data_IF_521740196545
#
_entry.id   IF_521740196545
#
_cell.length_a   1.000
_cell.length_b   1.000
_cell.length_c   1.000
_cell.angle_alpha   90.00
_cell.angle_beta   90.00
_cell.angle_gamma   90.00
#
_symmetry.space_group_name_H-M   'P 1'
#
loop_
_entity.id
_entity.type
_entity.pdbx_description
1 polymer ?
#
# COMPACT_ATOMS: atom_id res chain seq x y z
N UNK A 1 -42.03 -2.64 -16.03
CA UNK A 1 -40.38 -2.67 -16.69
C UNK A 1 -39.58 -4.14 -16.28
N UNK A 2 -39.30 -4.79 -17.15
CA UNK A 2 -38.30 -6.63 -16.82
C UNK A 2 -37.09 -6.05 -16.85
N UNK A 3 -36.44 -6.31 -15.95
CA UNK A 3 -35.30 -6.86 -16.42
C UNK A 3 -34.65 -6.71 -17.75
N UNK A 4 -33.44 -6.39 -18.01
CA UNK A 4 -32.84 -6.57 -19.10
C UNK A 4 -31.69 -7.84 -18.89
N UNK A 5 -31.71 -8.92 -19.88
CA UNK A 5 -31.64 -10.28 -19.65
C UNK A 5 -29.85 -10.13 -19.28
N UNK A 6 -30.20 -11.10 -18.48
CA UNK A 6 -28.58 -11.30 -17.92
C UNK A 6 -27.82 -11.92 -18.83
N UNK A 7 -27.04 -11.16 -19.71
CA UNK A 7 -25.68 -11.57 -20.69
C UNK A 7 -24.69 -11.94 -20.12
N UNK A 8 -24.65 -13.36 -19.32
CA UNK A 8 -23.22 -13.97 -18.81
C UNK A 8 -22.57 -13.92 -20.03
N UNK A 9 -21.22 -14.02 -19.81
CA UNK A 9 -20.06 -14.48 -20.85
C UNK A 9 -20.75 -15.30 -21.87
N UNK A 10 -21.01 -15.40 -22.54
CA UNK A 10 -20.37 -16.08 -23.86
C UNK A 10 -19.60 -17.02 -23.74
N UNK A 11 -19.28 -18.16 -23.41
CA UNK A 11 -17.73 -18.84 -23.62
C UNK A 11 -18.24 -19.65 -25.25
N UNK A 12 -17.37 -18.78 -26.33
CA UNK A 12 -17.35 -19.40 -27.58
C UNK A 12 -15.93 -20.48 -27.18
N UNK A 13 -16.48 -21.74 -27.88
CA UNK A 13 -15.75 -22.98 -27.60
C UNK A 13 -14.62 -23.03 -28.47
N UNK A 14 -13.78 -21.55 -29.03
CA UNK A 14 -12.47 -21.48 -29.54
C UNK A 14 -11.57 -20.89 -28.47
N UNK A 15 -10.27 -21.29 -27.99
CA UNK A 15 -9.16 -21.13 -27.61
C UNK A 15 -9.20 -19.38 -27.82
N UNK A 16 -7.57 -18.92 -27.07
CA UNK A 16 -7.35 -17.70 -26.83
C UNK A 16 -7.49 -17.46 -28.23
N UNK A 17 -7.38 -15.66 -28.19
CA UNK A 17 -7.90 -14.71 -29.46
C UNK A 17 -6.17 -14.57 -29.03
N UNK A 18 -5.71 -14.43 -30.58
CA UNK A 18 -4.68 -14.07 -30.93
C UNK A 18 -4.31 -13.09 -32.16
N UNK A 19 -3.09 -11.99 -31.03
CA UNK A 19 -3.27 -10.82 -32.14
C UNK A 19 -1.70 -11.17 -32.28
N UNK A 20 -1.50 -10.74 -33.51
CA UNK A 20 -0.30 -10.43 -34.25
C UNK A 20 0.65 -9.53 -34.82
N UNK A 21 1.21 -9.25 -34.75
CA UNK A 21 2.90 -7.94 -34.88
C UNK A 21 2.03 -6.75 -35.32
N UNK A 22 0.93 -6.77 -36.04
CA UNK A 22 0.58 -5.90 -36.86
C UNK A 22 -0.71 -4.90 -36.03
N UNK A 23 -1.26 -5.93 -35.23
CA UNK A 23 -1.97 -5.83 -34.37
C UNK A 23 -2.23 -5.33 -32.77
N UNK A 24 -1.04 -6.25 -32.51
CA UNK A 24 -0.70 -5.47 -31.64
C UNK A 24 0.55 -4.81 -30.77
N UNK A 25 0.94 -4.35 -31.97
CA UNK A 25 2.05 -3.08 -32.05
C UNK A 25 3.07 -2.80 -31.34
N UNK A 26 3.73 -4.40 -30.30
CA UNK A 26 4.70 -4.18 -29.08
C UNK A 26 5.98 -4.64 -30.13
N UNK A 27 7.05 -3.21 -29.69
CA UNK A 27 8.22 -2.96 -30.65
C UNK A 27 9.00 -4.19 -29.59
N UNK A 28 9.57 -5.29 -30.14
CA UNK A 28 11.22 -6.12 -29.75
C UNK A 28 11.78 -5.23 -28.84
N UNK A 29 12.16 -3.77 -29.42
CA UNK A 29 13.29 -3.67 -28.57
C UNK A 29 12.64 -2.79 -27.20
N UNK A 30 11.85 -2.95 -26.47
CA UNK A 30 10.83 -2.09 -25.58
C UNK A 30 10.97 -4.03 -24.56
N UNK A 31 11.46 -4.90 -24.72
CA UNK A 31 11.42 -5.78 -24.07
C UNK A 31 12.76 -6.14 -23.54
N UNK A 32 12.76 -6.37 -22.03
CA UNK A 32 14.20 -6.76 -21.81
C UNK A 32 14.67 -8.25 -22.07
N UNK A 33 16.06 -8.10 -22.62
CA UNK A 33 17.19 -9.05 -23.40
C UNK A 33 17.12 -10.34 -22.33
N UNK A 34 17.22 -9.91 -21.28
CA UNK A 34 17.27 -10.91 -19.72
C UNK A 34 15.76 -11.67 -19.79
N UNK A 35 14.61 -10.69 -19.72
CA UNK A 35 13.62 -11.44 -19.85
C UNK A 35 13.29 -12.81 -20.87
N UNK A 36 13.91 -12.46 -21.87
CA UNK A 36 13.46 -12.98 -22.75
C UNK A 36 14.65 -14.09 -23.02
N UNK A 37 15.87 -14.14 -22.37
CA UNK A 37 17.10 -15.34 -21.93
C UNK A 37 15.85 -16.27 -21.33
N UNK A 38 15.64 -15.71 -20.23
CA UNK A 38 14.62 -17.12 -18.97
C UNK A 38 13.53 -17.62 -20.13
N UNK A 39 12.62 -16.96 -20.83
CA UNK A 39 11.63 -17.83 -21.41
C UNK A 39 12.55 -18.68 -22.58
N UNK A 40 13.38 -18.43 -23.46
CA UNK A 40 13.96 -19.20 -24.21
C UNK A 40 15.09 -20.09 -23.53
N UNK A 41 14.96 -19.98 -22.61
CA UNK A 41 16.19 -21.22 -21.17
C UNK A 41 15.03 -22.40 -21.14
N UNK A 42 14.06 -21.73 -20.23
CA UNK A 42 12.32 -22.75 -20.24
C UNK A 42 12.08 -23.75 -21.12
N UNK A 43 12.06 -22.44 -22.58
CA UNK A 43 11.40 -23.35 -23.81
C UNK A 43 12.44 -24.59 -24.09
N UNK A 44 13.99 -24.44 -24.28
CA UNK A 44 14.87 -25.20 -24.75
C UNK A 44 15.01 -26.20 -24.16
N UNK A 45 14.61 -26.35 -22.17
CA UNK A 45 14.70 -27.09 -21.58
C UNK A 45 12.87 -28.64 -21.31
N UNK A 46 12.38 -27.75 -23.00
CA UNK A 46 11.02 -28.59 -22.99
C UNK A 46 9.73 -27.92 -22.14
N UNK A 47 9.53 -26.98 -21.51
CA UNK A 47 8.21 -25.94 -20.38
C UNK A 47 7.99 -24.83 -21.69
N UNK A 48 6.69 -25.12 -21.79
CA UNK A 48 5.82 -23.71 -22.02
C UNK A 48 5.95 -22.73 -21.17
N UNK A 49 6.10 -21.27 -22.03
CA UNK A 49 6.21 -20.27 -21.23
C UNK A 49 6.27 -18.89 -21.86
N UNK A 50 5.95 -17.72 -21.81
CA UNK A 50 5.24 -16.88 -21.53
C UNK A 50 5.78 -15.32 -21.17
N UNK A 51 6.21 -14.41 -21.64
CA UNK A 51 6.00 -12.71 -20.89
C UNK A 51 4.68 -12.99 -20.75
N UNK A 52 4.19 -12.41 -19.28
CA UNK A 52 2.59 -12.06 -18.88
C UNK A 52 2.56 -10.78 -18.07
N UNK A 53 0.86 -10.31 -17.90
CA UNK A 53 0.52 -9.93 -17.01
C UNK A 53 1.02 -8.33 -17.28
N UNK A 54 1.83 -7.55 -16.01
CA UNK A 54 2.07 -6.21 -16.18
C UNK A 54 3.03 -5.60 -17.73
N UNK A 55 3.79 -6.54 -17.37
CA UNK A 55 4.68 -5.90 -19.07
C UNK A 55 4.09 -5.97 -19.36
N UNK A 56 3.16 -6.43 -20.11
CA UNK A 56 2.00 -7.50 -21.88
C UNK A 56 1.69 -5.71 -22.01
N UNK A 57 0.39 -5.31 -20.70
CA UNK A 57 0.20 -4.68 -20.49
C UNK A 57 0.38 -3.48 -21.21
N UNK A 58 1.89 -3.10 -20.44
CA UNK A 58 2.18 -1.69 -20.01
C UNK A 58 2.75 -1.58 -21.83
N UNK A 59 3.29 -2.90 -22.29
CA UNK A 59 3.88 -2.68 -23.93
C UNK A 59 2.82 -2.62 -24.60
N UNK A 60 1.59 -3.16 -24.77
CA UNK A 60 0.57 -2.76 -25.68
C UNK A 60 -0.08 -1.19 -25.56
N UNK A 61 0.38 -0.88 -24.46
CA UNK A 61 0.14 1.16 -23.89
C UNK A 61 1.02 1.92 -24.53
N UNK A 62 1.88 1.16 -24.69
CA UNK A 62 2.87 2.33 -25.53
C UNK A 62 3.85 2.27 -24.60
N UNK A 63 4.34 2.20 -23.18
CA UNK A 63 4.63 2.14 -21.70
C UNK A 63 6.00 1.48 -21.58
N UNK A 64 6.77 2.07 -21.33
CA UNK A 64 8.10 0.88 -20.55
C UNK A 64 7.72 0.23 -19.20
N UNK A 65 7.49 -0.99 -19.96
CA UNK A 65 7.45 -1.59 -18.33
C UNK A 65 8.55 -1.70 -17.60
N UNK A 66 8.39 -1.71 -16.07
CA UNK A 66 9.26 -1.49 -14.98
C UNK A 66 10.06 -2.89 -14.78
N UNK A 67 9.11 -4.30 -14.46
CA UNK A 67 9.00 -5.39 -14.75
C UNK A 67 8.83 -6.45 -15.08
N UNK A 68 9.29 -7.18 -15.68
CA UNK A 68 9.02 -8.37 -16.16
C UNK A 68 8.67 -9.68 -15.62
N UNK A 69 7.13 -10.40 -16.07
CA UNK A 69 7.27 -11.54 -14.95
C UNK A 69 6.79 -12.33 -16.43
N UNK A 70 7.44 -13.96 -16.00
CA UNK A 70 7.57 -15.07 -17.33
C UNK A 70 6.04 -16.11 -16.29
N UNK A 71 5.67 -16.70 -17.28
CA UNK A 71 4.75 -17.62 -16.40
C UNK A 71 5.00 -18.85 -17.52
N UNK A 72 4.68 -20.14 -16.99
CA UNK A 72 5.74 -21.57 -17.38
C UNK A 72 5.16 -22.48 -16.54
N UNK A 73 4.91 -23.31 -17.72
CA UNK A 73 4.53 -25.09 -17.28
C UNK A 73 5.45 -25.78 -16.15
N UNK A 74 6.60 -24.94 -16.21
CA UNK A 74 7.47 -25.82 -15.19
C UNK A 74 7.37 -25.54 -13.83
N UNK A 75 7.30 -26.47 -12.92
CA UNK A 75 7.10 -26.55 -11.48
C UNK A 75 8.16 -25.59 -10.58
N UNK A 76 7.75 -24.93 -9.55
CA UNK A 76 9.15 -24.16 -8.90
C UNK A 76 10.36 -24.31 -8.57
N UNK A 77 10.30 -25.97 -8.57
CA UNK A 77 11.54 -26.93 -8.23
C UNK A 77 12.41 -26.83 -10.06
N UNK A 78 11.68 -27.53 -10.68
CA UNK A 78 12.24 -27.65 -11.90
C UNK A 78 12.63 -26.36 -12.48
N UNK A 79 12.10 -24.95 -12.50
CA UNK A 79 12.89 -23.34 -12.63
C UNK A 79 14.24 -23.23 -11.80
N UNK A 80 13.97 -23.74 -10.46
CA UNK A 80 14.95 -23.34 -9.69
C UNK A 80 16.49 -24.43 -9.83
N UNK A 81 16.05 -25.90 -10.45
CA UNK A 81 17.03 -26.45 -11.00
C UNK A 81 17.51 -25.79 -12.16
N UNK A 82 16.95 -25.56 -13.25
CA UNK A 82 17.33 -25.43 -14.95
C UNK A 82 18.09 -23.98 -14.29
N UNK A 83 18.28 -22.98 -13.18
CA UNK A 83 18.64 -21.47 -13.20
C UNK A 83 19.58 -21.50 -11.23
N UNK A 84 20.91 -21.59 -11.70
CA UNK A 84 21.65 -21.53 -11.02
C UNK A 84 21.76 -20.76 -9.90
N UNK A 85 21.09 -19.26 -10.51
CA UNK A 85 20.76 -17.92 -9.70
C UNK A 85 19.61 -17.60 -9.58
N UNK A 86 18.62 -18.47 -8.76
CA UNK A 86 17.27 -18.17 -8.28
C UNK A 86 17.42 -18.69 -6.93
N UNK A 87 15.88 -18.18 -6.45
CA UNK A 87 15.25 -18.55 -5.24
C UNK A 87 13.67 -18.71 -5.55
N UNK A 88 13.37 -20.07 -4.57
CA UNK A 88 11.57 -20.04 -4.63
C UNK A 88 11.21 -18.64 -3.33
N UNK A 89 10.66 -17.63 -3.75
CA UNK A 89 9.58 -17.08 -2.52
C UNK A 89 8.22 -17.52 -2.52
N UNK A 90 7.89 -17.11 -1.70
CA UNK A 90 6.17 -17.21 -1.17
C UNK A 90 5.83 -18.47 -0.77
N UNK A 91 5.26 -18.26 0.23
CA UNK A 91 4.21 -19.62 1.05
C UNK A 91 2.95 -19.91 0.79
N UNK A 92 2.12 -18.37 0.13
CA UNK A 92 0.53 -19.01 -0.53
C UNK A 92 0.93 -19.09 -1.87
N UNK A 93 1.94 -18.26 -2.45
CA UNK A 93 1.89 -18.69 -3.84
C UNK A 93 3.87 -18.59 -4.11
N UNK A 94 4.08 -19.67 -4.68
CA UNK A 94 5.37 -19.95 -4.63
C UNK A 94 5.51 -19.51 -6.28
N UNK A 95 6.50 -18.54 -6.06
CA UNK A 95 7.10 -18.20 -7.63
C UNK A 95 8.35 -18.13 -7.03
N UNK A 96 9.42 -18.21 -8.39
CA UNK A 96 10.95 -18.13 -8.15
C UNK A 96 11.23 -16.92 -8.97
N UNK A 97 12.20 -16.18 -8.20
CA UNK A 97 13.19 -15.08 -8.45
C UNK A 97 14.46 -15.20 -9.12
N UNK A 98 14.44 -15.58 -10.86
CA UNK A 98 15.10 -15.83 -11.40
C UNK A 98 16.46 -14.08 -11.83
N UNK A 99 17.22 -14.55 -11.25
CA UNK A 99 18.51 -13.42 -11.36
C UNK A 99 19.39 -13.99 -12.76
N UNK A 100 18.76 -12.35 -13.58
CA UNK A 100 19.10 -12.72 -14.88
C UNK A 100 20.07 -11.38 -15.31
N UNK A 101 21.59 -11.22 -15.16
CA UNK A 101 21.79 -9.84 -15.26
C UNK A 101 22.14 -9.48 -14.23
N UNK A 102 21.65 -7.99 -14.82
CA UNK A 102 21.10 -7.10 -13.64
C UNK A 102 19.62 -7.07 -13.01
N UNK A 103 18.99 -7.71 -13.92
CA UNK A 103 17.32 -7.95 -13.14
C UNK A 103 17.00 -8.99 -12.64
N UNK A 104 16.34 -9.15 -11.77
CA UNK A 104 14.93 -10.32 -11.32
C UNK A 104 13.86 -10.34 -12.14
N UNK A 105 13.65 -11.49 -12.80
CA UNK A 105 12.74 -12.31 -13.51
C UNK A 105 11.70 -13.13 -12.73
N UNK A 106 10.34 -12.31 -12.29
CA UNK A 106 10.01 -13.07 -11.62
C UNK A 106 9.14 -14.32 -12.30
N UNK A 107 9.63 -15.86 -11.90
CA UNK A 107 9.10 -16.82 -13.11
C UNK A 107 7.96 -17.73 -11.81
N UNK A 108 6.77 -18.00 -12.36
CA UNK A 108 5.30 -18.16 -12.47
C UNK A 108 5.01 -19.61 -12.61
N UNK A 109 4.79 -20.60 -11.94
CA UNK A 109 4.12 -21.98 -12.32
C UNK A 109 2.41 -21.37 -12.96
N UNK A 110 2.00 -22.14 -14.17
CA UNK A 110 0.88 -22.20 -14.91
C UNK A 110 0.01 -22.81 -13.57
N UNK A 111 -0.99 -22.02 -13.06
CA UNK A 111 -2.02 -22.61 -11.49
C UNK A 111 -3.42 -22.94 -12.47
N UNK A 112 -4.12 -24.02 -12.02
CA UNK A 112 -4.81 -24.57 -12.50
C UNK A 112 -6.48 -24.08 -11.61
N UNK A 113 -7.59 -24.39 -11.76
CA UNK A 113 -8.49 -24.07 -11.25
C UNK A 113 -8.71 -24.93 -9.82
N UNK A 114 -9.25 -24.36 -8.73
CA UNK A 114 -9.80 -25.30 -7.77
C UNK A 114 -11.22 -25.48 -7.85
N UNK A 115 -11.30 -27.15 -8.03
CA UNK A 115 -12.76 -27.25 -8.15
C UNK A 115 -13.13 -27.68 -6.71
N UNK A 116 -14.24 -27.41 -6.21
CA UNK A 116 -15.00 -27.39 -5.31
C UNK A 116 -15.54 -28.52 -5.10
N UNK A 117 -15.14 -29.55 -4.59
CA UNK A 117 -15.44 -30.79 -4.84
C UNK A 117 -14.32 -32.45 -4.29
N UNK A 118 -13.19 -32.19 -4.30
CA UNK A 118 -12.34 -32.83 -3.55
C UNK A 118 -12.03 -32.78 -2.02
N UNK A 119 -13.11 -32.77 -1.18
CA UNK A 119 -13.02 -32.87 0.29
C UNK A 119 -11.68 -34.11 0.55
N UNK A 120 -10.39 -33.14 0.76
CA UNK A 120 -9.55 -33.56 1.92
C UNK A 120 -9.49 -33.19 3.16
N UNK A 121 -9.92 -34.34 4.15
CA UNK A 121 -10.16 -34.23 5.54
C UNK A 121 -9.18 -32.99 6.24
N UNK A 122 -9.99 -32.32 7.43
CA UNK A 122 -8.97 -31.42 7.92
C UNK A 122 -8.31 -32.17 8.90
N UNK A 123 -6.57 -32.66 8.32
CA UNK A 123 -5.83 -33.16 9.53
C UNK A 123 -5.61 -31.95 10.36
N UNK A 124 -6.42 -31.90 11.61
CA UNK A 124 -5.82 -31.06 12.66
C UNK A 124 -4.61 -31.11 12.72
N UNK A 125 -3.98 -29.58 12.63
CA UNK A 125 -2.83 -28.37 12.69
C UNK A 125 -2.77 -28.71 14.51
N UNK A 126 -1.96 -29.85 15.33
CA UNK A 126 -1.77 -29.48 16.45
C UNK A 126 -0.74 -28.46 16.19
N UNK A 127 -0.71 -27.08 17.04
CA UNK A 127 0.17 -26.33 17.26
C UNK A 127 1.55 -26.79 18.03
N UNK A 128 2.50 -27.60 17.34
CA UNK A 128 3.86 -28.28 18.11
C UNK A 128 4.90 -27.32 17.93
N UNK A 129 4.96 -26.33 18.95
CA UNK A 129 6.76 -25.64 19.08
C UNK A 129 7.78 -26.43 18.50
N UNK A 130 8.72 -26.66 17.73
CA UNK A 130 9.93 -27.22 18.14
C UNK A 130 10.54 -27.83 16.71
N UNK A 131 12.16 -26.88 16.25
CA UNK A 131 13.04 -27.84 15.21
C UNK A 131 12.75 -27.60 13.82
N UNK A 132 13.66 -26.96 13.53
CA UNK A 132 14.00 -26.53 12.27
C UNK A 132 15.15 -28.04 11.65
N UNK A 133 14.42 -28.76 10.97
CA UNK A 133 14.98 -29.81 9.76
C UNK A 133 13.62 -30.73 9.39
N UNK A 134 14.04 -30.94 8.07
CA UNK A 134 13.21 -32.10 7.38
C UNK A 134 11.77 -31.79 6.76
N UNK A 135 11.58 -30.56 5.57
CA UNK A 135 10.34 -30.77 5.63
C UNK A 135 10.70 -31.50 4.26
N UNK A 136 10.30 -32.31 4.59
CA UNK A 136 9.94 -33.82 3.22
C UNK A 136 8.69 -32.81 2.03
N UNK A 137 9.15 -33.56 0.85
CA UNK A 137 8.71 -32.73 -0.29
C UNK A 137 6.91 -33.63 -1.04
N UNK A 138 6.47 -33.56 0.27
CA UNK A 138 4.93 -34.01 -0.05
C UNK A 138 3.71 -33.48 0.80
N UNK A 139 3.63 -32.55 -1.04
CA UNK A 139 2.25 -32.20 -1.44
C UNK A 139 2.19 -30.81 -1.62
N UNK A 140 2.44 -31.02 -3.15
CA UNK A 140 2.86 -30.17 -4.39
C UNK A 140 1.52 -29.83 -4.59
N UNK A 141 0.41 -29.78 -4.01
CA UNK A 141 -0.99 -29.56 -5.14
C UNK A 141 -2.05 -29.60 -4.09
N UNK A 142 -1.75 -28.18 -3.53
CA UNK A 142 -2.79 -28.18 -2.03
C UNK A 142 -3.79 -26.68 -2.33
N UNK A 143 -4.82 -26.65 -2.30
CA UNK A 143 -5.84 -25.59 -2.01
C UNK A 143 -6.40 -25.84 -0.45
N UNK A 144 -6.10 -24.47 0.32
CA UNK A 144 -6.71 -24.14 1.67
C UNK A 144 -7.55 -23.07 1.29
N UNK A 145 -9.35 -23.30 1.72
CA UNK A 145 -9.85 -22.22 1.91
C UNK A 145 -9.81 -22.30 3.54
N UNK A 146 -10.27 -20.66 3.99
CA UNK A 146 -11.15 -20.48 5.23
C UNK A 146 -12.65 -20.48 5.19
N UNK A 147 -13.57 -20.84 6.25
CA UNK A 147 -14.65 -21.38 5.87
C UNK A 147 -15.96 -19.93 5.39
N UNK A 148 -15.37 -18.79 5.29
CA UNK A 148 -15.50 -17.74 4.70
C UNK A 148 -15.36 -17.43 3.24
N UNK A 149 -14.69 -18.71 2.49
CA UNK A 149 -14.65 -18.81 1.32
C UNK A 149 -12.89 -18.44 0.40
N UNK A 150 -12.42 -17.75 1.78
CA UNK A 150 -11.08 -16.68 1.48
C UNK A 150 -10.14 -18.13 1.29
N UNK A 151 -8.87 -17.48 0.31
CA UNK A 151 -8.29 -19.20 -0.32
C UNK A 151 -7.07 -18.68 0.46
N UNK A 152 -6.84 -19.30 1.18
CA UNK A 152 -5.71 -19.25 2.21
C UNK A 152 -3.83 -19.47 1.48
N UNK A 153 -4.57 -20.91 0.84
CA UNK A 153 -2.98 -21.51 0.00
C UNK A 153 -3.89 -21.88 -1.40
N UNK A 154 -2.73 -21.54 -2.43
CA UNK A 154 -3.24 -21.84 -3.32
C UNK A 154 -1.63 -22.11 -4.42
N UNK A 155 -1.03 -23.73 -4.58
CA UNK A 155 -0.31 -24.36 -5.43
C UNK A 155 -1.01 -25.34 -5.87
N UNK A 156 -2.42 -25.17 -7.01
CA UNK A 156 -2.84 -25.90 -7.80
C UNK A 156 -2.17 -25.45 -8.69
N UNK A 157 -1.37 -26.07 -10.17
CA UNK A 157 -1.15 -26.32 -10.76
C UNK A 157 -1.86 -26.35 -12.21
N UNK A 158 -1.85 -26.09 -13.44
CA UNK A 158 -2.51 -25.78 -14.69
C UNK A 158 -1.75 -25.80 -15.81
N UNK A 159 -3.13 -25.31 -16.53
CA UNK A 159 -2.67 -24.94 -18.21
C UNK A 159 -2.74 -23.42 -18.00
N UNK A 160 -1.90 -22.63 -19.57
CA UNK A 160 -2.10 -21.34 -19.39
C UNK A 160 -3.30 -20.32 -19.14
N UNK A 161 -4.05 -21.75 -20.06
CA UNK A 161 -5.91 -20.72 -20.11
C UNK A 161 -6.66 -20.80 -18.65
N UNK A 162 -6.34 -21.93 -17.45
CA UNK A 162 -6.65 -21.70 -16.47
C UNK A 162 -5.54 -20.94 -15.70
N UNK A 163 -4.94 -20.05 -16.09
CA UNK A 163 -3.63 -19.40 -15.23
C UNK A 163 -4.03 -18.20 -15.74
N UNK A 164 -4.81 -18.33 -16.73
CA UNK A 164 -4.98 -16.95 -17.06
C UNK A 164 -6.60 -16.35 -16.55
N UNK A 165 -7.44 -17.71 -16.45
CA UNK A 165 -8.86 -17.12 -15.98
C UNK A 165 -9.03 -16.77 -14.55
N UNK A 166 -7.32 -17.39 -14.09
CA UNK A 166 -7.30 -17.14 -12.59
C UNK A 166 -6.89 -15.76 -12.40
N UNK A 167 -6.43 -15.00 -13.23
CA UNK A 167 -5.75 -13.13 -13.23
C UNK A 167 -6.53 -12.85 -12.69
N UNK A 168 -6.53 -11.08 -11.70
CA UNK A 168 -7.76 -10.58 -10.93
C UNK A 168 -8.04 -9.79 -11.99
N UNK A 169 -7.75 -9.47 -13.43
CA UNK A 169 -7.98 -8.46 -14.67
C UNK A 169 -7.78 -8.80 -15.30
N UNK A 170 -8.68 -8.52 -16.08
CA UNK A 170 -8.65 -8.72 -17.84
C UNK A 170 -7.34 -8.55 -18.52
N UNK A 171 -6.86 -7.41 -18.40
CA UNK A 171 -5.91 -6.55 -18.59
C UNK A 171 -4.24 -7.15 -17.88
N UNK A 172 -4.60 -7.54 -17.31
CA UNK A 172 -3.21 -8.16 -16.58
C UNK A 172 -3.04 -10.06 -17.11
N UNK A 173 -4.53 -10.88 -18.03
CA UNK A 173 -4.04 -11.78 -18.10
C UNK A 173 -4.32 -12.19 -19.32
N UNK A 174 -3.01 -10.82 -20.05
CA UNK A 174 -2.33 -11.52 -20.98
C UNK A 174 -1.52 -11.92 -21.49
N UNK A 175 -0.75 -12.56 -22.08
CA UNK A 175 0.48 -13.47 -22.73
C UNK A 175 1.15 -12.93 -23.97
N UNK A 176 2.26 -12.83 -23.95
CA UNK A 176 3.12 -12.33 -24.93
C UNK A 176 3.91 -13.76 -25.47
N UNK A 177 3.88 -14.19 -26.42
CA UNK A 177 4.29 -15.53 -27.01
C UNK A 177 6.06 -14.65 -27.83
N UNK A 178 7.04 -14.68 -27.55
CA UNK A 178 8.58 -13.58 -27.96
C UNK A 178 8.65 -14.79 -29.53
N UNK A 179 8.75 -15.75 -29.47
CA UNK A 179 8.73 -16.55 -30.34
C UNK A 179 8.37 -16.50 -31.70
N UNK A 180 6.79 -17.05 -31.42
CA UNK A 180 6.01 -16.70 -32.40
C UNK A 180 5.14 -14.88 -32.77
N UNK A 181 5.66 -13.87 -32.05
CA UNK A 181 5.15 -12.57 -31.82
C UNK A 181 3.77 -12.46 -32.07
N UNK A 182 3.10 -13.06 -30.82
CA UNK A 182 2.24 -12.97 -30.72
C UNK A 182 1.42 -12.94 -29.14
N UNK A 183 0.39 -11.45 -29.18
CA UNK A 183 -0.37 -11.64 -27.84
C UNK A 183 -1.65 -12.75 -27.91
N UNK A 184 -1.40 -13.61 -26.96
CA UNK A 184 -2.71 -14.35 -26.27
C UNK A 184 -3.56 -13.57 -25.10
N UNK A 185 -5.04 -13.66 -25.59
CA UNK A 185 -6.13 -13.01 -24.77
C UNK A 185 -6.83 -14.27 -24.35
N UNK A 186 -7.40 -14.99 -23.42
CA UNK A 186 -8.01 -16.07 -22.91
C UNK A 186 -9.60 -15.33 -22.64
N UNK A 187 -9.58 -13.64 -22.40
CA UNK A 187 -11.05 -13.07 -22.56
C UNK A 187 -11.12 -11.79 -22.87
N UNK A 188 -10.98 -10.78 -22.22
CA UNK A 188 -11.39 -9.52 -23.05
C UNK A 188 -10.24 -8.67 -23.02
N UNK A 189 -8.78 -8.91 -22.43
CA UNK A 189 -7.92 -8.02 -21.82
C UNK A 189 -7.44 -7.04 -23.08
N UNK A 190 -7.53 -7.31 -24.30
CA UNK A 190 -7.07 -6.04 -25.47
C UNK A 190 -8.12 -5.64 -25.48
N UNK A 191 -8.86 -5.35 -25.89
CA UNK A 191 -10.51 -4.95 -26.25
C UNK A 191 -10.94 -3.64 -24.57
N UNK A 192 -10.36 -4.17 -23.30
CA UNK A 192 -10.70 -3.75 -22.39
C UNK A 192 -9.75 -2.28 -22.09
N UNK A 193 -8.97 -2.88 -22.49
CA UNK A 193 -7.17 -1.83 -22.64
C UNK A 193 -7.39 -0.79 -23.78
N UNK A 194 -8.09 -1.00 -24.90
CA UNK A 194 -8.67 -0.17 -26.27
C UNK A 194 -9.58 0.71 -25.34
N UNK A 195 -10.68 -0.03 -24.42
CA UNK A 195 -11.84 0.81 -23.91
C UNK A 195 -11.24 1.60 -22.74
N UNK A 196 -9.86 1.42 -22.04
CA UNK A 196 -9.65 1.60 -20.42
C UNK A 196 -10.41 1.38 -19.59
N UNK A 197 -10.82 0.21 -19.47
CA UNK A 197 -11.84 -0.15 -18.84
C UNK A 197 -11.12 -1.37 -17.89
N UNK A 198 -11.31 -1.56 -16.71
CA UNK A 198 -10.52 -2.31 -15.53
C UNK A 198 -11.44 -3.23 -15.44
N UNK A 199 -11.52 -4.30 -16.04
CA UNK A 199 -12.44 -5.66 -15.97
C UNK A 199 -12.30 -6.77 -14.67
N UNK A 200 -12.85 -7.48 -14.07
CA UNK A 200 -12.06 -8.44 -13.26
C UNK A 200 -12.70 -9.87 -14.31
N UNK A 201 -11.29 -11.01 -14.18
CA UNK A 201 -11.98 -12.23 -14.74
C UNK A 201 -12.81 -12.92 -14.20
N UNK A 202 -13.64 -13.53 -14.89
CA UNK A 202 -14.77 -14.24 -14.01
C UNK A 202 -15.55 -13.43 -13.15
N UNK A 203 -16.76 -13.89 -12.75
CA UNK A 203 -17.71 -12.98 -11.79
C UNK A 203 -17.06 -12.28 -10.71
N UNK A 204 -17.62 -10.52 -10.59
CA UNK A 204 -16.75 -9.96 -9.36
C UNK A 204 -17.15 -10.20 -7.96
N UNK A 205 -18.24 -10.35 -7.78
CA UNK A 205 -18.63 -10.57 -6.27
C UNK A 205 -17.59 -12.45 -6.22
N UNK A 206 -17.90 -13.38 -6.46
CA UNK A 206 -17.47 -14.40 -6.37
C UNK A 206 -15.41 -14.60 -6.02
N UNK A 207 -15.38 -13.66 -6.96
CA UNK A 207 -13.67 -13.06 -7.28
C UNK A 207 -13.66 -12.17 -6.21
N UNK A 208 -14.18 -11.03 -5.50
CA UNK A 208 -13.86 -10.29 -4.61
C UNK A 208 -13.97 -11.26 -3.16
N UNK A 209 -15.31 -12.16 -3.33
CA UNK A 209 -14.89 -13.54 -1.75
C UNK A 209 -13.86 -14.43 -1.76
N UNK A 210 -13.13 -15.03 -2.78
CA UNK A 210 -12.19 -15.20 -2.57
C UNK A 210 -11.12 -14.92 -2.09
N UNK A 211 -11.05 -13.62 -2.82
CA UNK A 211 -9.65 -12.46 -2.20
C UNK A 211 -9.99 -11.12 -2.23
N UNK A 212 -10.50 -10.61 -0.93
CA UNK A 212 -11.21 -9.46 -0.37
C UNK A 212 -9.90 -8.54 -1.42
N UNK A 213 -9.00 -8.27 -1.05
CA UNK A 213 -7.55 -7.79 -1.61
C UNK A 213 -7.95 -7.23 -2.86
N UNK A 214 -8.82 -7.83 -3.47
CA UNK A 214 -8.98 -7.43 -5.48
C UNK A 214 -9.46 -6.48 -5.40
N UNK A 215 -10.66 -5.62 -4.81
CA UNK A 215 -11.11 -4.85 -4.46
C UNK A 215 -10.51 -3.59 -4.34
N UNK A 216 -9.40 -3.54 -3.35
CA UNK A 216 -7.73 -2.92 -3.41
C UNK A 216 -6.83 -2.77 -4.20
N UNK A 217 -6.77 -3.72 -5.07
CA UNK A 217 -6.25 -3.74 -6.26
C UNK A 217 -6.63 -3.06 -7.55
N UNK A 218 -8.04 -3.07 -7.51
CA UNK A 218 -9.21 -2.33 -8.27
C UNK A 218 -8.57 -0.96 -8.38
N UNK A 219 -8.73 -0.76 -7.51
CA UNK A 219 -9.05 1.07 -7.24
C UNK A 219 -7.38 1.46 -7.38
N UNK A 220 -6.20 0.24 -7.29
CA UNK A 220 -4.96 1.13 -7.67
C UNK A 220 -4.89 1.04 -9.10
N UNK A 221 -5.49 -0.14 -9.41
CA UNK A 221 -4.86 -0.09 -10.72
C UNK A 221 -5.87 1.00 -11.57
N UNK A 222 -7.03 1.30 -11.32
CA UNK A 222 -8.17 2.26 -11.91
C UNK A 222 -7.14 3.13 -11.51
N UNK A 223 -6.82 3.78 -10.80
CA UNK A 223 -5.91 5.42 -10.68
C UNK A 223 -4.57 5.23 -11.25
N UNK A 224 -3.90 4.06 -11.17
CA UNK A 224 -2.11 3.86 -11.96
C UNK A 224 -2.70 4.38 -13.51
N UNK A 225 -3.60 3.19 -13.88
CA UNK A 225 -4.00 3.12 -15.24
C UNK A 225 -4.56 4.19 -15.88
N UNK A 226 -5.36 5.35 -15.38
CA UNK A 226 -6.56 6.18 -15.51
C UNK A 226 -7.56 5.48 -16.50
N UNK A 227 -7.52 4.48 -15.69
CA UNK A 227 -8.98 3.81 -16.05
C UNK A 227 -10.14 3.63 -15.51
N UNK A 228 -11.35 3.25 -15.88
CA UNK A 228 -12.51 3.02 -15.37
C UNK A 228 -13.13 1.85 -14.87
N UNK A 229 -13.27 1.46 -13.69
CA UNK A 229 -13.76 0.16 -12.98
C UNK A 229 -15.06 -0.05 -13.61
N UNK A 230 -14.99 -1.81 -14.50
CA UNK A 230 -16.30 -2.19 -14.61
C UNK A 230 -17.64 -1.98 -14.00
N UNK A 231 -18.46 -1.58 -14.46
CA UNK A 231 -19.99 -1.27 -13.77
C UNK A 231 -20.24 -2.55 -13.00
N UNK A 232 -19.91 -3.60 -13.11
CA UNK A 232 -20.46 -4.90 -12.88
C UNK A 232 -19.54 -4.80 -11.19
N UNK A 233 -17.81 -4.90 -11.46
CA UNK A 233 -17.02 -4.72 -10.27
C UNK A 233 -17.73 -3.82 -9.86
N UNK A 234 -17.93 -2.50 -9.67
CA UNK A 234 -18.12 -1.52 -9.01
C UNK A 234 -19.38 -2.03 -7.83
N UNK A 235 -20.67 -2.54 -8.63
CA UNK A 235 -21.55 -2.92 -8.10
C UNK A 235 -21.20 -4.22 -6.59
N UNK A 236 -20.55 -4.96 -7.23
CA UNK A 236 -19.57 -5.69 -6.33
C UNK A 236 -18.77 -5.32 -5.14
N UNK A 237 -17.94 -4.49 -5.98
CA UNK A 237 -17.70 -3.88 -4.78
C UNK A 237 -18.28 -3.63 -3.83
N UNK A 238 -19.28 -2.47 -4.29
CA UNK A 238 -20.78 -1.91 -3.30
C UNK A 238 -20.98 -3.21 -1.83
N UNK A 239 -21.32 -4.46 -2.53
CA UNK A 239 -21.98 -5.64 -2.08
C UNK A 239 -21.07 -6.03 -1.00
N UNK A 240 -19.37 -6.08 -1.39
CA UNK A 240 -18.54 -7.12 -1.03
C UNK A 240 -17.31 -6.11 0.00
N UNK A 241 -17.66 -4.68 -0.06
CA UNK A 241 -16.33 -4.37 0.64
C UNK A 241 -15.90 -4.29 2.14
N UNK A 242 -17.43 -4.89 3.28
CA UNK A 242 -17.42 -5.83 4.61
C UNK A 242 -16.29 -7.18 4.75
N UNK A 243 -16.16 -7.48 3.43
CA UNK A 243 -14.75 -8.84 3.18
C UNK A 243 -13.47 -8.21 3.73
N UNK A 244 -13.10 -6.63 3.27
CA UNK A 244 -11.95 -6.21 3.81
C UNK A 244 -11.77 -6.47 5.60
N UNK A 245 -12.74 -6.59 6.30
CA UNK A 245 -12.38 -6.79 7.37
C UNK A 245 -11.62 -7.78 8.44
N UNK A 246 -12.18 -8.67 7.19
CA UNK A 246 -11.55 -10.18 7.82
C UNK A 246 -10.16 -10.61 6.76
N UNK A 247 -9.54 -9.72 6.35
CA UNK A 247 -7.96 -9.53 5.76
C UNK A 247 -6.89 -9.27 6.56
N UNK A 248 -5.93 -10.18 6.95
CA UNK A 248 -4.61 -10.18 7.76
C UNK A 248 -4.00 -8.63 7.57
N UNK A 249 -4.15 -7.96 8.98
CA UNK A 249 -3.36 -6.85 8.93
C UNK A 249 -2.08 -6.44 8.19
N UNK A 250 -1.37 -7.29 8.22
CA UNK A 250 -0.15 -7.50 7.64
C UNK A 250 0.05 -7.63 6.63
N UNK A 251 -0.94 -8.36 5.45
CA UNK A 251 -1.50 -8.45 4.08
C UNK A 251 -1.76 -6.76 3.73
N UNK A 252 -3.25 -6.55 4.73
CA UNK A 252 -3.76 -4.97 4.23
C UNK A 252 -2.50 -3.95 3.81
N UNK A 253 -1.69 -3.91 5.38
CA UNK A 253 -0.30 -3.06 4.99
C UNK A 253 0.38 -3.28 3.84
N UNK A 254 0.45 -4.34 3.38
CA UNK A 254 1.55 -4.22 2.27
C UNK A 254 0.74 -3.56 0.65
N UNK A 255 -0.41 -4.13 0.85
CA UNK A 255 -1.28 -3.79 -0.10
C UNK A 255 -1.59 -2.18 -0.43
N UNK A 256 -1.95 -1.54 1.13
CA UNK A 256 -1.80 -0.07 1.72
C UNK A 256 -0.52 0.50 1.07
N UNK A 257 0.68 0.00 1.19
CA UNK A 257 1.70 0.34 0.88
C UNK A 257 1.79 0.58 -0.79
N UNK A 258 2.04 -0.05 -1.46
CA UNK A 258 1.81 -0.70 -2.83
C UNK A 258 0.42 0.77 -3.34
N UNK A 259 -0.01 0.88 -2.95
CA UNK A 259 -1.97 1.76 -3.07
C UNK A 259 -0.84 3.27 -3.00
N UNK A 260 -0.68 3.42 -2.08
CA UNK A 260 0.02 5.40 -1.65
C UNK A 260 1.45 5.27 -2.18
N UNK A 261 2.17 4.29 -2.41
CA UNK A 261 3.53 4.96 -3.61
C UNK A 261 3.60 4.49 -4.65
N UNK A 262 2.13 4.39 -4.94
CA UNK A 262 2.45 4.34 -6.70
C UNK A 262 2.06 5.44 -7.77
N UNK A 263 2.52 6.76 -7.05
CA UNK A 263 2.72 8.10 -7.85
C UNK A 263 1.19 8.48 -8.36
N UNK A 264 0.24 7.88 -7.59
CA UNK A 264 -1.45 8.38 -7.97
C UNK A 264 -2.23 8.29 -6.37
N UNK A 265 -1.25 8.49 -5.67
CA UNK A 265 -2.22 8.62 -4.09
C UNK A 265 -3.37 9.44 -4.25
N UNK A 266 -3.72 10.43 -4.66
CA UNK A 266 -4.38 11.96 -4.42
C UNK A 266 -5.63 11.12 -5.56
N UNK A 267 -5.41 10.57 -6.41
CA UNK A 267 -6.25 9.95 -7.17
C UNK A 267 -7.19 8.59 -6.40
N UNK A 268 -5.88 7.52 -5.77
CA UNK A 268 -6.35 6.50 -4.95
C UNK A 268 -7.12 6.93 -3.88
N UNK A 269 -6.79 7.94 -3.41
CA UNK A 269 -7.88 8.31 -2.00
C UNK A 269 -9.21 8.49 -2.73
N UNK A 270 -9.58 9.69 -3.46
CA UNK A 270 -10.57 9.58 -4.54
C UNK A 270 -11.54 8.63 -4.47
N UNK A 271 -10.93 8.32 -5.51
CA UNK A 271 -11.60 6.38 -5.38
C UNK A 271 -11.92 5.65 -3.98
N UNK A 272 -10.65 5.59 -3.19
CA UNK A 272 -11.24 5.07 -2.06
C UNK A 272 -12.67 5.80 -1.32
N UNK A 273 -12.40 6.97 -1.03
CA UNK A 273 -13.48 7.14 -0.22
C UNK A 273 -14.77 7.48 -1.32
N UNK A 274 -14.93 7.67 -2.61
CA UNK A 274 -15.95 6.99 -3.31
C UNK A 274 -16.69 5.66 -3.36
N UNK A 275 -15.90 5.19 -3.84
CA UNK A 275 -16.33 3.32 -3.18
C UNK A 275 -16.14 2.68 -1.76
N UNK A 276 -16.19 3.99 -0.59
CA UNK A 276 -16.59 3.90 1.18
C UNK A 276 -15.83 2.54 1.06
N UNK A 277 -14.20 2.37 0.53
CA UNK A 277 -13.22 1.73 1.38
C UNK A 277 -12.47 2.36 2.23
N UNK A 278 -12.41 3.80 2.41
CA UNK A 278 -11.48 4.32 3.05
C UNK A 278 -11.95 4.25 4.34
N UNK A 279 -13.26 4.08 4.29
CA UNK A 279 -13.69 4.73 6.05
C UNK A 279 -13.84 3.22 6.50
N UNK A 280 -13.87 1.71 5.91
CA UNK A 280 -12.71 0.51 6.48
C UNK A 280 -11.19 0.43 6.84
N UNK A 281 -11.05 1.20 6.22
CA UNK A 281 -9.13 1.00 6.26
C UNK A 281 -8.74 1.89 7.34
N UNK A 282 -9.23 3.03 7.07
CA UNK A 282 -9.07 4.69 8.00
C UNK A 282 -10.00 5.04 9.19
N UNK A 283 -11.34 4.00 9.67
CA UNK A 283 -12.32 5.06 10.23
C UNK A 283 -12.23 6.19 11.23
N UNK A 284 -11.18 6.17 12.03
CA UNK A 284 -10.81 7.75 12.25
C UNK A 284 -10.46 8.32 11.64
N UNK A 285 -9.98 8.63 10.62
CA UNK A 285 -9.42 9.36 10.15
C UNK A 285 -10.53 9.13 9.08
N UNK A 286 -11.19 8.88 8.56
CA UNK A 286 -12.33 9.11 8.09
C UNK A 286 -13.37 10.15 8.67
N UNK A 287 -13.62 9.18 9.82
CA UNK A 287 -14.38 10.26 11.39
C UNK A 287 -13.97 12.03 11.28
N UNK A 288 -12.68 11.95 11.23
CA UNK A 288 -11.81 13.58 11.81
C UNK A 288 -12.10 14.07 10.62
N UNK A 289 -11.83 13.96 9.34
CA UNK A 289 -11.93 14.65 8.21
C UNK A 289 -13.11 14.72 7.34
N UNK A 290 -13.93 14.25 7.89
CA UNK A 290 -15.87 14.65 7.37
C UNK A 290 -15.91 15.68 8.08
N UNK A 291 -15.47 15.81 9.50
CA UNK A 291 -15.80 17.20 10.36
C UNK A 291 -15.22 18.14 10.47
N UNK A 292 -13.41 18.09 9.78
CA UNK A 292 -12.78 19.18 9.43
C UNK A 292 -12.77 19.42 8.16
N UNK A 293 -12.87 20.38 6.95
CA UNK A 293 -12.02 19.93 5.66
C UNK A 293 -10.94 20.64 5.71
N UNK A 294 -10.17 21.14 6.62
CA UNK A 294 -8.63 21.36 6.77
C UNK A 294 -8.10 19.93 7.40
N UNK A 295 -7.90 19.53 7.51
CA UNK A 295 -7.61 18.20 7.99
C UNK A 295 -8.18 17.19 6.91
N UNK A 296 -8.93 17.05 5.82
CA UNK A 296 -8.74 16.72 4.95
C UNK A 296 -7.78 17.05 3.38
N UNK A 297 -7.56 18.61 3.79
CA UNK A 297 -6.80 19.16 3.16
C UNK A 297 -5.28 18.94 3.01
N UNK A 298 -4.91 19.09 4.26
CA UNK A 298 -3.79 17.88 4.94
C UNK A 298 -3.14 16.45 4.24
N UNK A 299 -4.27 15.97 4.28
CA UNK A 299 -4.24 14.27 4.01
C UNK A 299 -3.79 14.50 2.15
N UNK A 300 -5.07 15.39 1.83
CA UNK A 300 -4.39 15.10 0.01
C UNK A 300 -3.22 15.99 -0.20
N UNK A 301 -3.55 17.03 0.28
CA UNK A 301 -1.28 17.61 0.25
C UNK A 301 -0.57 16.91 0.26
N UNK A 302 -0.66 15.80 1.38
CA UNK A 302 0.38 15.01 1.44
C UNK A 302 0.52 13.77 0.48
N UNK A 303 -0.70 13.41 -0.12
CA UNK A 303 -0.98 12.83 -1.02
C UNK A 303 -0.39 13.04 -2.59
N UNK A 304 -0.29 13.98 -2.73
CA UNK A 304 -0.37 15.42 -3.83
C UNK A 304 1.21 15.13 -3.71
N UNK A 305 1.57 15.94 -2.67
CA UNK A 305 3.42 16.16 -2.75
C UNK A 305 4.08 14.81 -3.10
N UNK A 306 3.63 13.53 -2.07
CA UNK A 306 4.23 12.19 -2.64
C UNK A 306 4.03 11.70 -4.02
N UNK A 307 2.93 12.09 -4.64
CA UNK A 307 2.80 11.39 -6.46
C UNK A 307 3.70 12.31 -6.89
N UNK A 308 3.95 13.81 -6.53
CA UNK A 308 5.12 14.86 -7.40
C UNK A 308 6.26 14.42 -7.03
N UNK A 309 6.52 13.72 -5.45
CA UNK A 309 8.36 13.22 -5.16
C UNK A 309 8.40 12.03 -6.27
N UNK A 310 7.04 11.07 -6.20
CA UNK A 310 7.32 9.92 -6.67
C UNK A 310 7.77 9.62 -8.50
N UNK A 311 7.31 11.38 -9.31
CA UNK A 311 7.67 11.37 -10.63
C UNK A 311 8.70 12.11 -10.83
N UNK A 312 9.16 12.11 -9.78
CA UNK A 312 10.84 13.25 -9.80
C UNK A 312 11.51 12.54 -9.20
N UNK A 313 11.16 10.87 -9.29
CA UNK A 313 12.61 9.76 -8.40
C UNK A 313 12.76 9.96 -7.48
N UNK A 314 12.07 10.72 -6.43
CA UNK A 314 12.15 11.23 -5.17
C UNK A 314 11.74 10.32 -4.31
N UNK A 315 12.15 9.84 -3.22
CA UNK A 315 12.08 8.67 -2.33
C UNK A 315 10.72 9.33 -1.30
N UNK A 316 9.98 8.74 -0.65
CA UNK A 316 8.49 8.55 -0.27
C UNK A 316 8.86 7.79 1.18
N UNK A 317 8.91 8.37 2.23
CA UNK A 317 9.01 7.44 3.72
C UNK A 317 7.23 7.14 3.82
N UNK A 318 7.01 5.45 3.99
CA UNK A 318 5.46 5.08 4.73
C UNK A 318 5.59 6.03 5.35
N UNK A 319 6.16 6.09 6.91
CA UNK A 319 6.20 6.94 7.80
C UNK A 319 5.56 8.49 7.97
N UNK A 320 5.98 9.48 7.06
CA UNK A 320 5.89 10.61 6.49
C UNK A 320 4.01 9.98 6.01
N UNK A 321 3.98 9.60 5.28
CA UNK A 321 2.42 9.14 4.93
C UNK A 321 1.37 8.69 5.72
N UNK A 322 1.93 7.99 6.70
CA UNK A 322 1.53 7.55 7.89
C UNK A 322 1.04 8.57 8.68
N UNK A 323 1.96 9.09 8.93
CA UNK A 323 1.79 10.59 10.21
C UNK A 323 0.89 11.27 9.21
N UNK A 324 0.66 11.95 7.63
CA UNK A 324 -0.36 12.66 7.59
C UNK A 324 -1.42 11.85 7.40
N UNK A 325 -1.99 10.51 7.12
CA UNK A 325 -3.49 9.70 7.51
C UNK A 325 -3.84 9.53 8.74
N UNK A 326 -2.98 9.87 9.69
CA UNK A 326 -3.53 9.66 11.17
C UNK A 326 -3.17 11.36 11.78
N UNK A 327 -2.81 11.85 11.17
CA UNK A 327 -2.66 13.34 12.03
C UNK A 327 -4.26 13.66 12.43
N UNK A 328 -5.21 13.40 11.83
CA UNK A 328 -6.50 14.07 11.55
C UNK A 328 -7.19 13.69 13.09
N UNK A 329 -7.11 12.00 13.17
CA UNK A 329 -7.64 11.44 14.62
C UNK A 329 -6.90 11.83 15.81
N UNK A 330 -5.66 12.04 15.58
CA UNK A 330 -4.78 12.21 16.67
C UNK A 330 -4.55 13.51 16.74
N UNK A 331 -4.43 14.73 16.69
CA UNK A 331 -4.50 15.92 16.64
C UNK A 331 -6.40 16.20 17.57
N UNK A 332 -7.28 15.80 16.52
CA UNK A 332 -8.47 15.51 17.42
C UNK A 332 -8.94 15.14 18.76
N UNK A 333 -7.83 13.54 19.18
CA UNK A 333 -8.01 13.28 20.44
C UNK A 333 -6.91 14.11 21.50
N UNK A 334 -6.11 14.62 21.02
CA UNK A 334 -4.91 15.57 21.93
C UNK A 334 -6.04 16.46 22.32
N UNK A 335 -6.43 17.30 21.58
CA UNK A 335 -7.45 18.83 21.95
C UNK A 335 -8.63 17.88 23.15
N UNK A 336 -8.89 16.86 22.51
CA UNK A 336 -9.64 16.40 23.34
C UNK A 336 -9.46 16.57 25.17
N UNK A 337 -8.28 15.67 25.15
CA UNK A 337 -7.49 15.29 26.65
C UNK A 337 -7.20 16.44 27.11
N UNK A 338 -6.64 17.83 26.34
CA UNK A 338 -6.00 19.46 26.75
C UNK A 338 -7.41 19.62 27.60
N UNK A 339 -8.27 19.96 26.59
CA UNK A 339 -9.80 20.39 26.95
C UNK A 339 -10.15 19.88 28.21
N UNK A 340 -9.81 18.56 28.77
CA UNK A 340 -10.18 17.93 30.37
C UNK A 340 -8.63 18.04 31.17
N UNK A 341 -7.92 18.94 30.83
CA UNK A 341 -7.19 19.49 31.88
C UNK A 341 -5.25 18.63 31.67
N UNK A 342 -5.57 17.54 30.44
CA UNK A 342 -3.99 17.14 30.79
C UNK A 342 -2.94 17.80 30.11
N UNK A 343 -1.93 17.99 30.30
CA UNK A 343 0.06 18.76 29.57
C UNK A 343 -0.57 18.30 28.09
N UNK A 344 -0.19 19.46 27.79
CA UNK A 344 -0.08 18.95 25.86
C UNK A 344 0.69 18.12 25.21
N UNK A 345 1.85 17.58 26.27
CA UNK A 345 2.67 17.21 25.53
C UNK A 345 2.79 15.36 26.14
N UNK A 346 1.65 15.18 27.12
CA UNK A 346 1.01 13.83 27.82
C UNK A 346 -0.05 13.77 26.85
N UNK A 347 -0.89 14.67 26.80
CA UNK A 347 -2.28 14.41 26.04
C UNK A 347 -1.69 14.01 24.39
N UNK A 348 -0.81 14.41 23.66
CA UNK A 348 -0.15 14.09 22.79
C UNK A 348 0.42 12.89 22.62
N UNK A 349 1.15 12.36 23.58
CA UNK A 349 1.74 10.80 23.55
C UNK A 349 0.43 9.91 23.75
N UNK A 350 -0.81 10.02 24.71
CA UNK A 350 -1.73 9.03 24.57
C UNK A 350 -2.86 9.58 23.98
N UNK A 351 -2.73 10.29 22.40
CA UNK A 351 -3.55 10.39 21.54
C UNK A 351 -2.87 9.43 20.48
N UNK A 352 -1.54 10.12 20.47
CA UNK A 352 -0.77 9.30 19.30
C UNK A 352 -0.78 7.77 19.92
N UNK A 353 -0.52 7.16 20.95
CA UNK A 353 -0.85 5.44 21.33
C UNK A 353 -2.45 5.02 21.17
N UNK A 354 -3.02 5.98 21.46
CA UNK A 354 -5.21 5.27 21.11
C UNK A 354 -5.24 5.09 19.83
N UNK A 355 -4.29 6.18 19.08
CA UNK A 355 -4.53 6.21 17.55
C UNK A 355 -3.85 5.31 16.66
N UNK A 356 -2.54 5.03 17.16
CA UNK A 356 -2.03 3.89 16.70
C UNK A 356 -2.60 2.60 16.70
N UNK A 357 -2.56 2.04 18.04
CA UNK A 357 -3.32 0.97 18.76
C UNK A 357 -4.86 0.76 18.16
N UNK A 358 -5.28 1.32 17.92
CA UNK A 358 -7.01 0.93 17.21
C UNK A 358 -6.19 0.70 15.42
N UNK A 359 -5.57 1.60 14.21
CA UNK A 359 -5.26 1.60 13.35
C UNK A 359 -4.53 -0.20 13.28
N UNK A 360 -3.99 -0.32 14.15
CA UNK A 360 -2.50 -0.96 14.20
C UNK A 360 -3.52 -2.95 13.77
N UNK A 361 -4.54 -2.70 14.31
CA UNK A 361 -5.24 -3.71 14.48
C UNK A 361 -6.52 -3.92 12.89
N UNK A 362 -6.35 -2.79 12.47
CA UNK A 362 -6.88 -3.02 10.51
C UNK A 362 -5.74 -3.41 10.07
N UNK A 363 -4.40 -2.64 9.93
CA UNK A 363 -3.24 -2.58 9.27
C UNK A 363 -2.06 -2.19 9.94
N UNK A 364 -1.26 -3.36 10.18
CA UNK A 364 -0.05 -3.27 10.37
C UNK A 364 0.56 -2.64 10.16
N UNK A 365 1.44 -1.77 11.27
CA UNK A 365 2.32 -0.75 10.62
C UNK A 365 3.56 -1.14 11.51
N UNK A 366 4.86 -1.30 11.17
CA UNK A 366 6.02 -2.26 11.56
C UNK A 366 6.34 -0.98 12.54
N UNK A 367 7.28 -0.78 13.34
CA UNK A 367 7.70 -0.41 14.58
C UNK A 367 8.87 0.79 13.77
N UNK A 368 9.40 0.33 12.86
CA UNK A 368 10.61 1.24 11.83
C UNK A 368 9.62 2.61 10.64
N UNK A 369 8.60 1.69 10.87
CA UNK A 369 7.39 2.96 10.57
C UNK A 369 7.27 4.39 11.84
N UNK A 370 6.20 3.40 12.67
CA UNK A 370 5.71 3.91 13.68
C UNK A 370 6.35 4.88 14.51
N UNK A 371 8.08 4.56 14.61
CA UNK A 371 8.59 4.98 15.64
C UNK A 371 9.06 6.49 14.72
N UNK A 372 9.44 6.94 13.56
CA UNK A 372 9.36 7.95 13.00
C UNK A 372 8.10 9.11 13.13
N UNK A 373 6.78 8.21 12.51
CA UNK A 373 5.16 9.08 12.56
C UNK A 373 5.19 9.42 14.14
N UNK A 374 5.60 9.13 14.75
CA UNK A 374 5.43 9.62 16.05
C UNK A 374 6.29 10.69 16.33
N UNK A 375 7.62 10.91 16.21
CA UNK A 375 8.56 11.44 16.06
C UNK A 375 8.20 13.17 14.93
N UNK A 376 7.87 13.05 14.40
CA UNK A 376 7.06 14.15 12.95
C UNK A 376 6.20 14.62 13.79
N UNK A 377 5.25 13.77 14.42
CA UNK A 377 4.31 14.55 15.54
C UNK A 377 4.46 14.96 16.49
N UNK A 378 5.89 14.62 17.43
CA UNK A 378 6.38 15.48 18.85
C UNK A 378 6.96 16.70 18.47
N UNK A 379 7.06 16.70 17.21
CA UNK A 379 8.28 17.97 16.65
C UNK A 379 7.20 18.74 16.78
N UNK A 380 6.17 18.66 16.22
CA UNK A 380 5.46 20.03 15.35
C UNK A 380 4.72 21.11 16.27
N UNK A 381 4.73 20.51 18.04
CA UNK A 381 4.74 21.56 18.87
C UNK A 381 6.20 22.71 19.08
N UNK A 382 7.25 21.53 19.08
CA UNK A 382 8.25 22.09 19.40
C UNK A 382 8.36 23.38 17.78
N UNK A 383 8.39 23.13 16.93
CA UNK A 383 8.71 23.68 15.35
C UNK A 383 7.61 24.98 15.59
N UNK A 384 6.27 24.75 16.02
CA UNK A 384 5.33 26.21 16.19
C UNK A 384 5.94 27.28 17.47
N UNK A 385 6.50 26.57 18.63
CA UNK A 385 7.35 27.40 19.76
C UNK A 385 8.48 27.70 19.37
N UNK A 386 9.24 27.36 17.62
CA UNK A 386 10.48 28.09 17.40
C UNK A 386 11.36 27.75 18.94
N UNK A 387 11.52 26.97 19.18
CA UNK A 387 12.49 26.96 20.83
C UNK A 387 13.85 26.03 20.47
N UNK A 388 14.43 26.21 20.83
CA UNK A 388 15.79 25.76 20.73
C UNK A 388 16.49 25.11 18.90
N UNK A 389 16.63 26.38 18.05
CA UNK A 389 16.30 25.92 16.87
C UNK A 389 17.47 25.05 16.32
N UNK A 390 18.92 25.37 17.05
CA UNK A 390 20.00 24.42 16.40
C UNK A 390 20.20 23.39 17.16
N UNK A 391 19.25 22.82 18.00
CA UNK A 391 19.04 21.34 18.14
C UNK A 391 18.31 21.13 17.56
N UNK A 392 17.22 21.33 17.07
CA UNK A 392 15.96 20.98 15.98
C UNK A 392 16.94 20.53 14.84
N UNK A 393 17.89 21.66 13.74
CA UNK A 393 18.13 21.32 12.42
C UNK A 393 18.76 20.10 12.66
N UNK A 394 19.73 19.90 14.03
CA UNK A 394 20.52 18.84 13.65
C UNK A 394 20.25 17.56 13.98
N UNK A 395 18.78 17.67 14.17
CA UNK A 395 18.41 16.37 14.47
C UNK A 395 17.87 15.76 13.15
N UNK A 396 18.27 14.59 12.92
CA UNK A 396 18.15 13.64 11.65
C UNK A 396 16.40 13.64 11.20
N UNK A 397 15.25 13.62 11.87
CA UNK A 397 13.79 13.71 11.84
C UNK A 397 13.77 15.42 11.51
N UNK A 398 14.13 16.42 11.74
CA UNK A 398 14.05 17.68 11.32
C UNK A 398 13.30 17.94 9.96
N UNK A 399 14.42 17.70 8.84
CA UNK A 399 13.45 17.63 7.76
C UNK A 399 12.12 17.18 7.40
N UNK A 400 11.75 15.82 7.89
CA UNK A 400 10.48 15.10 7.49
C UNK A 400 9.51 16.10 8.32
N UNK A 401 9.75 16.45 9.68
CA UNK A 401 9.07 16.91 10.85
C UNK A 401 9.22 18.75 9.98
N UNK A 402 10.07 18.94 9.49
CA UNK A 402 9.17 20.72 8.62
C UNK A 402 8.54 20.85 7.64
N UNK A 403 8.94 19.31 6.70
CA UNK A 403 7.96 19.46 5.65
C UNK A 403 6.96 19.00 5.87
N UNK A 404 6.35 18.58 7.18
CA UNK A 404 5.38 18.42 7.68
C UNK A 404 4.21 19.60 7.95
N UNK A 405 5.16 20.25 8.53
CA UNK A 405 5.03 21.53 9.28
C UNK A 405 4.14 22.76 8.05
N UNK A 406 4.90 22.35 7.13
CA UNK A 406 4.73 23.14 5.64
C UNK A 406 3.45 22.73 5.19
N UNK A 407 3.20 21.26 5.06
CA UNK A 407 2.10 20.65 4.58
C UNK A 407 0.68 21.11 5.44
N UNK A 408 0.70 21.31 6.87
CA UNK A 408 -0.07 21.78 7.66
C UNK A 408 -0.94 23.27 7.51
N UNK A 409 0.20 24.58 6.94
CA UNK A 409 0.35 25.83 5.82
C UNK A 409 -0.31 25.19 4.93
N UNK A 410 0.18 24.74 4.28
CA UNK A 410 -0.45 24.61 2.95
C UNK A 410 -1.89 23.94 2.66
N UNK A 411 -2.12 23.14 4.03
CA UNK A 411 -3.72 23.05 3.89
C UNK A 411 -4.48 23.97 4.54
N UNK A 412 -3.65 25.13 5.19
CA UNK A 412 -4.74 26.40 5.55
C UNK A 412 -4.74 26.33 7.34
N UNK A 413 -4.20 25.63 7.65
CA UNK A 413 -3.66 25.61 9.43
C UNK A 413 -2.88 27.15 9.54
N UNK A 414 -3.39 27.94 10.16
CA UNK A 414 -3.24 29.12 10.76
C UNK A 414 -1.09 28.77 11.78
N UNK A 415 -0.34 28.62 11.63
CA UNK A 415 0.80 27.95 12.37
C UNK A 415 1.69 29.38 12.74
N UNK A 416 1.24 30.91 12.60
CA UNK A 416 1.90 31.98 13.16
C UNK A 416 3.22 32.19 12.18
N UNK A 417 3.11 31.44 10.88
CA UNK A 417 4.16 31.69 10.12
C UNK A 417 5.45 30.69 10.58
N UNK A 418 5.17 30.24 11.17
CA UNK A 418 5.93 29.52 11.62
C UNK A 418 7.34 28.64 10.28
N UNK A 419 6.19 27.80 9.56
CA UNK A 419 7.05 27.33 8.02
C UNK A 419 8.56 28.66 7.20
N UNK A 420 7.67 29.54 7.24
CA UNK A 420 8.51 30.68 6.64
C UNK A 420 9.70 30.93 7.53
N UNK A 421 9.37 31.03 8.88
CA UNK A 421 10.44 31.47 9.95
C UNK A 421 11.44 30.29 9.65
N UNK A 422 11.03 29.02 9.46
CA UNK A 422 12.56 27.63 9.55
C UNK A 422 12.90 27.99 8.26
N UNK A 423 12.49 27.94 7.26
CA UNK A 423 12.70 28.42 5.79
C UNK A 423 13.95 29.44 6.02
N UNK A 424 13.64 30.65 6.63
CA UNK A 424 14.41 31.52 6.30
C UNK A 424 15.63 31.44 7.56
N UNK A 425 15.39 30.56 8.94
CA UNK A 425 16.55 30.32 9.35
C UNK A 425 17.62 29.19 8.77
N UNK A 426 16.87 28.30 7.55
CA UNK A 426 17.52 27.06 7.28
C UNK A 426 18.73 27.91 5.68
N UNK A 427 18.35 29.46 5.50
CA UNK A 427 18.50 30.32 4.28
C UNK A 427 19.75 30.50 5.22
N UNK A 428 20.16 30.80 6.48
CA UNK A 428 21.26 31.33 6.85
C UNK A 428 20.87 32.88 7.02
N UNK A 429 19.53 33.11 7.29
CA UNK A 429 18.35 34.83 7.51
C UNK A 429 18.51 34.90 8.81
N UNK A 430 18.51 35.70 9.71
CA UNK A 430 17.78 36.14 10.92
C UNK A 430 16.40 36.44 10.73
N UNK A 431 15.76 35.43 11.18
CA UNK A 431 14.45 35.51 10.34
C UNK A 431 13.69 36.58 12.29
N UNK A 432 12.66 37.58 12.03
CA UNK A 432 12.21 38.17 12.73
C UNK A 432 11.67 37.25 14.44
N UNK A 433 11.81 37.83 15.18
CA UNK A 433 11.36 37.11 16.38
C UNK A 433 9.54 36.76 16.29
N UNK A 434 9.34 35.45 17.06
CA UNK A 434 7.64 35.18 16.78
C UNK A 434 7.50 36.28 17.63
N UNK A 435 5.89 36.81 17.12
CA UNK A 435 5.07 37.69 17.65
C UNK A 435 4.88 37.04 19.17
N UNK A 436 5.04 37.83 20.42
CA UNK A 436 5.06 36.96 21.74
C UNK A 436 3.15 37.27 21.57
N UNK A 437 2.74 35.88 22.05
CA UNK A 437 1.49 36.46 22.58
C UNK A 437 1.47 36.82 24.10
N UNK A 438 1.62 38.52 24.05
CA UNK A 438 2.15 39.19 25.22
C UNK A 438 0.38 39.07 26.34
N UNK A 439 -0.16 38.21 26.68
CA UNK A 439 -1.07 37.57 27.40
C UNK A 439 -1.35 36.50 28.38
N UNK A 440 0.09 35.93 28.76
CA UNK A 440 -0.24 35.04 30.00
C UNK A 440 1.60 34.77 30.70
N UNK A 441 1.47 36.18 31.13
CA UNK A 441 3.11 35.87 32.40
C UNK A 441 2.95 37.15 33.07
N UNK A 442 2.20 37.41 33.56
CA UNK A 442 1.96 38.55 35.26
C UNK A 442 2.77 37.52 36.19
N UNK A 443 4.20 37.84 36.52
CA UNK A 443 5.06 37.29 36.74
C UNK A 443 4.60 37.25 38.63
N UNK A 444 4.20 36.52 39.15
CA UNK A 444 3.44 36.14 40.82
C UNK A 444 5.27 36.01 41.22
N UNK A 445 4.50 37.47 41.86
CA UNK A 445 6.05 38.03 43.19
C UNK A 445 5.82 37.33 44.62
N UNK A 446 6.78 35.85 44.28
CA UNK A 446 6.90 35.03 45.55
C UNK A 446 7.24 36.18 46.30
N UNK A 447 6.60 36.68 47.53
CA UNK A 447 6.76 36.90 48.50
C UNK A 447 7.66 36.23 49.61
N UNK A 448 8.98 36.38 49.35
CA UNK A 448 9.99 36.35 50.34
C UNK A 448 9.60 36.65 51.62
N UNK A 449 9.47 35.21 52.54
CA UNK A 449 8.98 35.62 53.91
C UNK A 449 10.59 35.54 54.53
N UNK A 450 10.59 36.81 55.37
CA UNK A 450 11.88 37.41 56.15
C UNK A 450 11.40 36.27 57.52
N UNK A 451 12.50 35.70 57.73
CA UNK A 451 12.73 35.02 59.28
C UNK A 451 13.27 36.02 60.02
N UNK A 452 12.58 36.19 61.37
CA UNK A 452 12.90 36.79 62.28
C UNK A 452 14.25 36.40 62.76
N UNK A 453 15.23 37.36 63.30
CA UNK A 453 16.47 37.25 63.85
C UNK A 453 15.71 37.15 65.90
N UNK A 454 16.20 35.74 65.93
CA UNK A 454 16.08 35.58 67.20
C UNK A 454 17.28 36.09 68.13
N UNK A 455 16.66 37.34 69.22
CA UNK A 455 18.06 37.68 69.86
C UNK A 455 18.29 37.01 71.01
N UNK A 456 19.29 36.92 70.94
CA UNK A 456 20.55 36.46 72.57
C UNK A 456 20.02 37.36 73.40
N UNK A 457 19.86 36.65 74.39
CA UNK A 457 19.88 37.16 76.08
C UNK A 457 21.17 36.31 76.49
N UNK A 458 21.94 36.54 77.23
CA UNK A 458 23.33 36.52 78.14
C UNK A 458 22.67 36.66 79.44
N UNK A 459 23.05 36.04 80.20
CA UNK A 459 22.93 36.37 81.71
C UNK A 459 22.00 35.65 82.49
N UNK A 460 22.31 34.89 83.48
CA UNK A 460 23.55 34.82 84.93
C UNK A 460 22.77 34.44 86.05
N UNK A 461 23.53 33.93 86.84
CA UNK A 461 23.27 33.23 87.83
C UNK A 461 23.64 31.41 88.50
#
# INVERSE_FOLDING_TARGET
MNPPPSSGPLRDATGPRRYGAREHGISPTGISQDALSVVRSLRSAGFESYLVGGCVRDLLLGRPPKDFDVSTSAHPAEVHALFRRSRIVGRRFQIVHVRSGREIIEVSTFRGHHSPGFDSDPETVESGEGDEEAIEISSQNSAVCANSGMLLRDNVFGTVEEDALRRDFTVNGLYYDPDADIVLDFSTGVADLESRLLRVVGDPAQRFQEDPVRMIRAIRFAAKLDFLIDPFAVAAIARCRQLLEGVAAARMFEEILKLLLAGKGEKTFALLEHHRIFELLFPATADAIRRAPLQRNLVTAALRNSDERIANDKTVTPAFLFAALLWPPMIRRMQMLVGKGEPPVAALHEAAANVVGAQVQLITIPRRFATPMREIWEFQHRLEARRSPQRLLSHPRFRAAYDFLLLREQAGEDLDGAGHWWTQLQAGEEPAAPRSSAEDSAPVRRRRRRKPRGGARSDGG
#
